data_IF_771238589173
#
_entry.id   IF_771238589173
#
_cell.length_a   1.000
_cell.length_b   1.000
_cell.length_c   1.000
_cell.angle_alpha   90.00
_cell.angle_beta   90.00
_cell.angle_gamma   90.00
#
_symmetry.space_group_name_H-M   'P 1'
#
loop_
_entity.id
_entity.type
_entity.pdbx_description
1 polymer ?
#
# COMPACT_ATOMS: atom_id res chain seq x y z
N UNK A 1 0.81 12.19 -7.13
CA UNK A 1 1.08 12.96 -7.85
C UNK A 1 2.84 12.70 -7.22
N UNK A 2 2.80 13.56 -6.05
CA UNK A 2 4.39 13.39 -5.53
C UNK A 2 5.18 12.16 -5.62
N UNK A 3 5.20 10.99 -5.48
CA UNK A 3 5.45 9.73 -5.58
C UNK A 3 6.23 9.89 -7.45
N UNK A 4 5.59 9.89 -8.28
CA UNK A 4 5.70 9.59 -9.45
C UNK A 4 6.65 10.61 -10.14
N UNK A 5 6.17 12.09 -9.28
CA UNK A 5 7.15 13.20 -9.92
C UNK A 5 8.66 12.76 -9.33
N UNK A 6 9.05 12.43 -8.29
CA UNK A 6 9.61 12.51 -7.52
C UNK A 6 10.60 10.82 -8.13
N UNK A 7 9.90 10.32 -9.37
CA UNK A 7 10.38 9.04 -9.75
C UNK A 7 10.53 7.91 -8.56
N UNK A 8 9.77 7.60 -7.98
CA UNK A 8 9.73 6.53 -6.56
C UNK A 8 8.50 5.70 -7.44
N UNK A 9 8.40 4.28 -7.28
CA UNK A 9 7.90 3.55 -8.04
C UNK A 9 7.21 2.75 -6.93
N UNK A 10 5.67 2.75 -6.75
CA UNK A 10 4.78 2.56 -5.96
C UNK A 10 3.81 1.64 -6.47
N UNK A 11 2.90 0.74 -5.58
CA UNK A 11 1.45 0.36 -6.14
C UNK A 11 0.64 0.81 -4.84
N UNK A 12 -0.50 0.88 -5.29
CA UNK A 12 -1.70 0.49 -4.56
C UNK A 12 -1.99 -0.65 -3.66
N UNK A 13 -1.53 -0.48 -2.74
CA UNK A 13 -2.28 -1.55 -1.35
C UNK A 13 -3.41 -1.77 -0.75
N UNK A 14 -3.18 -2.55 0.25
CA UNK A 14 -4.46 -2.44 1.50
C UNK A 14 -5.81 -2.54 0.78
N UNK A 15 -6.72 -1.49 1.70
CA UNK A 15 -7.78 -0.87 1.18
C UNK A 15 -8.15 -0.19 -0.34
N UNK A 16 -7.09 0.55 -0.66
CA UNK A 16 -7.27 1.19 -1.43
C UNK A 16 -7.14 -0.16 -2.98
N UNK A 17 -6.37 -0.91 -2.76
CA UNK A 17 -6.55 -2.12 -3.89
C UNK A 17 -7.42 -2.86 -4.09
N UNK A 18 -8.25 -3.18 -3.02
CA UNK A 18 -9.31 -3.77 -3.02
C UNK A 18 -10.76 -3.07 -3.53
N UNK A 19 -10.85 -1.38 -3.08
CA UNK A 19 -11.40 -0.72 -3.72
C UNK A 19 -11.29 -0.96 -5.34
N UNK A 20 -10.21 -0.32 -5.93
CA UNK A 20 -9.52 -0.43 -6.96
C UNK A 20 -10.07 -1.59 -7.95
N UNK A 21 -9.32 -2.98 -7.23
CA UNK A 21 -9.93 -3.86 -7.84
C UNK A 21 -11.83 -4.89 -8.07
N UNK A 22 -12.46 -4.29 -7.07
CA UNK A 22 -13.57 -4.25 -7.15
C UNK A 22 -14.71 -3.68 -7.25
N UNK A 23 -14.28 -2.25 -7.34
CA UNK A 23 -14.74 -1.25 -7.64
C UNK A 23 -14.97 -0.25 -8.53
N UNK A 24 -13.60 -0.60 -8.66
CA UNK A 24 -12.77 0.41 -9.67
C UNK A 24 -13.11 1.92 -8.86
N UNK A 25 -12.95 2.18 -7.55
CA UNK A 25 -13.08 3.44 -7.21
C UNK A 25 -12.43 3.12 -5.01
N UNK A 26 -12.35 4.20 -4.78
CA UNK A 26 -12.04 4.37 -3.10
C UNK A 26 -13.37 3.09 -2.09
N UNK A 27 -12.88 2.69 -1.42
CA UNK A 27 -14.12 1.94 -0.96
C UNK A 27 -14.71 3.19 -0.03
N UNK A 28 -16.25 3.49 -0.01
CA UNK A 28 -17.01 4.61 0.21
C UNK A 28 -16.96 4.39 2.27
N UNK A 29 -16.24 3.98 2.27
CA UNK A 29 -16.10 3.67 3.92
C UNK A 29 -14.46 4.18 4.23
N UNK A 30 -13.44 3.86 3.54
CA UNK A 30 -12.37 3.84 3.58
C UNK A 30 -11.59 5.38 3.53
N UNK A 31 -11.27 5.93 4.84
CA UNK A 31 -10.87 7.30 5.06
C UNK A 31 -9.47 7.60 4.73
N UNK A 32 -8.20 6.86 4.19
CA UNK A 32 -7.21 6.67 3.55
C UNK A 32 -6.80 6.21 2.56
N UNK A 33 -5.50 6.15 1.76
CA UNK A 33 -5.23 5.42 1.11
C UNK A 33 -3.98 5.09 1.09
N UNK A 34 -3.64 4.00 0.71
CA UNK A 34 -3.08 3.24 0.92
C UNK A 34 -1.74 2.50 -0.03
N UNK A 35 -0.27 3.11 -0.07
CA UNK A 35 0.44 2.92 -1.04
C UNK A 35 1.93 1.64 -0.57
N UNK A 36 2.45 1.12 -1.09
CA UNK A 36 3.51 0.81 -0.94
C UNK A 36 4.85 1.28 -2.01
N UNK A 37 6.03 1.41 -1.11
CA UNK A 37 7.17 1.57 -2.19
C UNK A 37 8.34 0.94 -1.79
N UNK A 38 9.60 0.27 -2.55
CA UNK A 38 10.14 -0.66 -2.14
C UNK A 38 11.35 0.01 -0.72
N UNK A 39 11.77 -0.55 0.08
CA UNK A 39 12.41 0.04 1.35
C UNK A 39 13.52 0.63 0.65
N UNK A 40 14.23 0.55 0.00
CA UNK A 40 15.54 0.82 -0.74
C UNK A 40 14.94 2.52 -1.49
N UNK A 41 14.27 2.94 -1.70
CA UNK A 41 13.58 4.26 -1.91
C UNK A 41 13.04 5.26 -0.54
N UNK A 42 13.61 4.61 0.95
CA UNK A 42 12.74 5.03 1.88
C UNK A 42 13.65 6.38 1.88
N UNK A 43 14.87 6.24 1.84
CA UNK A 43 16.08 7.83 2.03
C UNK A 43 15.41 8.93 1.44
N UNK A 44 15.00 8.48 0.04
CA UNK A 44 14.88 9.21 -1.51
C UNK A 44 13.75 9.71 -1.07
N UNK A 45 12.32 9.31 -0.78
CA UNK A 45 11.19 9.44 -0.05
C UNK A 45 11.44 10.73 1.15
N UNK A 46 12.50 10.75 1.93
CA UNK A 46 11.86 11.42 3.42
C UNK A 46 13.00 12.77 2.45
N UNK A 47 14.14 12.51 1.75
CA UNK A 47 14.81 13.95 1.14
C UNK A 47 14.33 14.83 0.24
N UNK A 48 14.06 13.51 -0.68
CA UNK A 48 13.55 14.15 -2.27
C UNK A 48 11.98 15.12 -2.52
N UNK A 49 11.31 13.85 -1.39
CA UNK A 49 10.15 14.24 -2.41
C UNK A 49 9.83 15.58 -1.39
N UNK A 50 9.05 16.57 -1.68
CA UNK A 50 8.85 18.17 -1.22
C UNK A 50 7.06 17.91 -1.04
N UNK A 51 6.73 16.86 -0.05
CA UNK A 51 5.26 17.17 0.12
C UNK A 51 4.09 18.42 0.48
N UNK A 52 5.16 19.48 1.03
CA UNK A 52 4.35 20.77 0.87
C UNK A 52 4.07 21.16 -0.01
N UNK A 53 5.15 20.96 -1.59
CA UNK A 53 4.49 21.40 -2.73
C UNK A 53 3.46 20.73 -3.16
N UNK A 54 3.17 19.71 -2.84
CA UNK A 54 1.30 19.13 -3.13
C UNK A 54 0.85 19.54 -1.78
N UNK A 55 0.50 20.09 -0.92
CA UNK A 55 -0.64 20.50 -0.20
C UNK A 55 -0.38 19.36 0.95
N UNK A 56 0.48 18.39 0.86
CA UNK A 56 0.80 17.33 2.28
C UNK A 56 1.75 17.63 3.28
N UNK A 57 1.01 16.95 4.55
CA UNK A 57 2.05 17.10 5.56
C UNK A 57 2.39 15.87 6.19
N UNK A 58 3.69 15.46 6.65
CA UNK A 58 4.31 14.40 7.39
C UNK A 58 3.65 14.53 8.68
N UNK A 59 2.65 13.61 8.71
CA UNK A 59 2.48 13.92 10.86
C UNK A 59 2.80 12.73 11.18
N UNK A 60 2.97 11.14 10.70
CA UNK A 60 3.71 10.39 11.29
C UNK A 60 4.60 9.50 10.50
N UNK A 61 5.82 8.96 11.30
CA UNK A 61 6.78 8.16 10.75
C UNK A 61 7.16 7.32 11.53
N UNK A 62 7.03 5.84 11.37
CA UNK A 62 7.52 4.98 11.85
C UNK A 62 8.78 4.04 11.51
N UNK A 63 10.08 3.56 11.75
CA UNK A 63 11.02 2.37 11.33
C UNK A 63 10.51 1.18 12.35
N UNK A 64 10.34 0.08 11.60
CA UNK A 64 10.81 -1.21 11.83
C UNK A 64 9.48 -1.21 12.55
N UNK A 65 8.39 -1.25 11.55
CA UNK A 65 6.44 -1.43 11.64
C UNK A 65 6.55 -3.07 11.73
N UNK A 66 5.98 -3.79 13.30
CA UNK A 66 6.69 -5.15 13.21
C UNK A 66 4.97 -5.43 12.64
N UNK A 67 3.90 -5.19 12.42
CA UNK A 67 3.13 -5.45 11.48
C UNK A 67 3.12 -5.32 10.08
N UNK A 68 4.28 -4.78 9.18
CA UNK A 68 4.32 -4.86 8.08
C UNK A 68 5.60 -5.39 8.78
N UNK A 69 5.95 -6.52 8.53
CA UNK A 69 7.65 -7.14 7.85
C UNK A 69 8.89 -6.34 8.47
N UNK A 70 9.18 -5.17 8.91
CA UNK A 70 10.24 -4.80 9.48
C UNK A 70 9.80 -3.68 8.61
N UNK A 71 9.15 -3.17 7.90
CA UNK A 71 9.10 -2.30 6.91
C UNK A 71 9.28 -1.07 7.26
N UNK A 72 8.73 0.05 6.95
CA UNK A 72 8.88 1.58 7.51
C UNK A 72 7.30 2.12 7.12
N UNK A 73 6.89 3.20 8.20
CA UNK A 73 5.74 4.05 7.11
C UNK A 73 5.71 5.34 7.68
N UNK A 74 4.86 5.82 6.96
CA UNK A 74 5.06 7.64 6.81
C UNK A 74 3.23 7.79 6.36
N UNK A 75 2.91 8.25 7.27
CA UNK A 75 1.15 9.19 7.48
C UNK A 75 1.35 10.41 6.35
N UNK A 76 0.97 10.76 5.32
CA UNK A 76 0.44 12.06 4.95
C UNK A 76 -0.45 12.88 4.75
N UNK A 77 -0.56 13.74 5.26
CA UNK A 77 -2.35 14.37 5.54
C UNK A 77 -2.05 15.72 4.74
N UNK A 78 -3.45 15.70 3.97
CA UNK A 78 -4.01 17.13 3.18
C UNK A 78 -3.53 18.07 4.22
N UNK A 79 -2.76 19.26 4.18
CA UNK A 79 -2.46 20.36 5.17
C UNK A 79 -3.82 21.22 5.79
N UNK A 80 -4.63 21.16 4.86
CA UNK A 80 -5.88 21.93 5.40
C UNK A 80 -7.11 21.07 6.08
N UNK A 81 -6.87 19.50 6.08
CA UNK A 81 -7.80 19.13 6.75
C UNK A 81 -7.29 18.48 8.09
N UNK A 82 -8.17 18.19 8.82
CA UNK A 82 -8.38 18.34 10.45
C UNK A 82 -8.43 16.68 10.40
N UNK A 83 -7.50 15.59 10.09
CA UNK A 83 -7.30 14.18 10.55
C UNK A 83 -7.94 13.11 9.99
N UNK A 84 -9.30 13.38 9.05
CA UNK A 84 -9.71 12.10 8.36
C UNK A 84 -9.33 11.83 7.24
N UNK A 85 -8.51 12.37 6.19
CA UNK A 85 -7.88 12.12 4.60
C UNK A 85 -6.41 12.24 4.76
N UNK A 86 -5.98 10.77 4.83
CA UNK A 86 -4.17 10.74 4.51
C UNK A 86 -3.97 9.42 3.69
N UNK A 87 -2.52 9.55 3.41
CA UNK A 87 -2.08 8.70 2.38
C UNK A 87 -1.11 7.29 3.82
N UNK A 88 -1.07 6.72 4.04
CA UNK A 88 -0.12 5.61 4.48
C UNK A 88 0.83 5.16 3.58
N UNK A 89 1.75 5.85 3.44
CA UNK A 89 3.26 5.54 2.51
C UNK A 89 4.26 4.44 3.13
N UNK A 90 3.86 2.81 3.10
CA UNK A 90 4.67 1.95 3.12
C UNK A 90 5.88 1.39 2.55
N UNK A 91 6.73 1.51 3.28
CA UNK A 91 8.44 1.29 2.41
C UNK A 91 8.83 -0.35 3.18
N UNK A 92 8.59 -1.71 2.01
CA UNK A 92 8.65 -2.68 2.03
C UNK A 92 9.88 -3.23 1.50
N UNK A 93 10.67 -4.34 1.75
CA UNK A 93 11.67 -5.20 1.10
C UNK A 93 11.45 -5.68 0.56
N UNK A 94 10.38 -6.15 0.13
CA UNK A 94 9.29 -6.83 -0.32
C UNK A 94 8.84 -6.01 -1.40
N UNK A 95 8.77 -6.22 -3.01
CA UNK A 95 8.29 -5.34 -3.47
C UNK A 95 7.53 -6.41 -5.22
N UNK A 96 6.20 -6.44 -5.43
CA UNK A 96 5.90 -7.15 -6.67
C UNK A 96 6.17 -6.65 -8.06
N UNK A 97 5.94 -7.44 -8.79
CA UNK A 97 5.91 -7.18 -10.60
C UNK A 97 4.38 -6.12 -10.30
N UNK A 98 4.49 -5.17 -11.28
CA UNK A 98 3.51 -4.45 -11.30
C UNK A 98 2.89 -4.90 -12.62
N UNK A 99 1.57 -4.61 -12.94
CA UNK A 99 0.69 -4.11 -13.84
C UNK A 99 -0.44 -2.54 -13.29
N UNK A 100 -1.20 -2.04 -14.30
CA UNK A 100 -1.71 -1.04 -13.99
C UNK A 100 -3.47 -1.54 -14.15
N UNK A 101 -4.00 -0.80 -13.52
CA UNK A 101 -5.59 -0.82 -12.99
C UNK A 101 -6.05 0.83 -13.02
N UNK A 102 -7.47 0.98 -13.66
CA UNK A 102 -7.82 1.76 -13.86
C UNK A 102 -8.74 2.04 -12.44
N UNK A 103 -8.91 3.20 -11.56
CA UNK A 103 -9.57 3.49 -10.63
C UNK A 103 -9.79 5.33 -10.75
N UNK A 104 -11.29 5.74 -10.49
CA UNK A 104 -11.65 6.77 -10.84
C UNK A 104 -11.31 7.55 -11.73
N UNK A 105 -11.04 6.83 -12.83
CA UNK A 105 -10.95 7.31 -14.34
C UNK A 105 -8.89 7.20 -14.48
N UNK A 106 -8.31 6.88 -13.50
CA UNK A 106 -6.87 7.33 -14.03
C UNK A 106 -5.89 5.77 -13.58
N UNK A 107 -5.14 5.67 -13.94
CA UNK A 107 -4.42 4.62 -14.23
C UNK A 107 -3.30 4.53 -12.84
N UNK A 108 -3.40 4.01 -12.26
CA UNK A 108 -2.37 3.45 -11.01
C UNK A 108 -1.98 2.18 -11.19
N UNK A 109 -0.29 1.90 -10.53
CA UNK A 109 0.48 0.53 -10.17
C UNK A 109 -0.39 -0.42 -9.73
N UNK A 110 -0.09 -1.96 -9.74
CA UNK A 110 -1.12 -2.58 -8.73
C UNK A 110 0.03 -3.74 -8.88
N UNK A 111 -0.15 -4.49 -7.86
CA UNK A 111 0.59 -5.62 -7.78
C UNK A 111 -0.07 -6.76 -8.84
N UNK A 112 1.04 -7.16 -9.95
CA UNK A 112 0.70 -8.53 -10.94
C UNK A 112 -0.03 -9.30 -9.88
N UNK A 113 -1.12 -9.67 -10.64
CA UNK A 113 -2.05 -10.85 -10.27
C UNK A 113 -2.79 -10.28 -9.07
N UNK A 114 -3.43 -9.27 -8.83
CA UNK A 114 -4.25 -8.38 -7.70
C UNK A 114 -5.16 -9.52 -6.69
N UNK A 115 -5.67 -10.31 -7.89
CA UNK A 115 -6.34 -11.66 -7.61
C UNK A 115 -5.99 -12.35 -6.52
N UNK A 116 -4.77 -12.94 -6.63
CA UNK A 116 -4.14 -13.29 -5.64
C UNK A 116 -3.50 -13.13 -4.43
N UNK A 117 -3.16 -11.67 -4.93
CA UNK A 117 -2.82 -10.71 -3.62
C UNK A 117 -3.77 -10.22 -2.97
N UNK A 118 -4.59 -9.99 -3.05
CA UNK A 118 -6.25 -9.51 -2.22
C UNK A 118 -6.61 -11.13 -1.51
N UNK A 119 -6.69 -12.32 -2.12
CA UNK A 119 -7.06 -13.12 -1.54
C UNK A 119 -6.01 -13.95 -0.03
N UNK A 120 -5.24 -13.32 -0.81
CA UNK A 120 -3.74 -13.92 0.90
C UNK A 120 -4.06 -12.72 1.39
N UNK A 121 -4.81 -11.16 1.17
CA UNK A 121 -4.66 -10.21 2.60
C UNK A 121 -5.86 -10.68 3.12
N UNK A 122 -7.22 -10.93 2.59
CA UNK A 122 -8.51 -10.74 3.01
C UNK A 122 -9.74 -11.88 2.59
N UNK A 123 -8.66 -12.64 2.12
CA UNK A 123 -9.38 -14.66 2.13
C UNK A 123 -10.53 -14.12 0.83
N UNK A 124 -11.70 -14.37 1.46
CA UNK A 124 -12.76 -14.39 0.11
C UNK A 124 -13.42 -12.41 0.21
N UNK A 125 -12.59 -11.72 -0.80
CA UNK A 125 -12.02 -10.34 -0.93
C UNK A 125 -13.27 -9.85 -1.63
N UNK A 126 -14.18 -10.68 -2.31
CA UNK A 126 -15.21 -10.24 -3.70
C UNK A 126 -16.39 -10.09 -2.76
N UNK A 127 -16.54 -10.67 -1.49
CA UNK A 127 -17.99 -10.63 -0.98
C UNK A 127 -17.65 -9.68 0.06
N UNK A 128 -18.33 -8.38 0.03
CA UNK A 128 -17.73 -7.28 1.24
C UNK A 128 -18.51 -7.67 2.46
N UNK A 129 -17.52 -7.76 3.49
CA UNK A 129 -17.90 -7.97 4.90
C UNK A 129 -17.81 -6.62 5.78
N UNK A 130 -18.75 -6.73 7.02
CA UNK A 130 -18.90 -5.92 7.82
C UNK A 130 -18.14 -5.87 9.20
N UNK A 131 -16.93 -6.42 8.68
CA UNK A 131 -16.19 -6.76 9.84
C UNK A 131 -14.90 -5.93 9.25
N UNK A 132 -13.81 -5.93 9.94
CA UNK A 132 -12.65 -5.41 9.81
C UNK A 132 -11.84 -6.63 9.32
N UNK A 133 -11.87 -6.79 8.09
CA UNK A 133 -12.00 -8.31 7.55
C UNK A 133 -10.13 -9.06 7.81
N UNK A 134 -9.38 -8.22 7.15
CA UNK A 134 -8.03 -8.15 7.57
C UNK A 134 -7.55 -8.39 8.84
N UNK A 135 -7.45 -7.38 9.76
CA UNK A 135 -7.36 -8.24 11.06
C UNK A 135 -7.72 -9.43 11.61
N UNK A 136 -9.00 -9.70 11.75
CA UNK A 136 -9.82 -11.30 11.39
C UNK A 136 -9.53 -12.15 10.65
N UNK A 137 -9.61 -11.79 9.69
CA UNK A 137 -8.61 -12.96 8.78
C UNK A 137 -7.37 -13.62 9.31
N UNK A 138 -6.04 -12.43 9.57
CA UNK A 138 -4.75 -12.35 9.72
C UNK A 138 -5.19 -13.46 11.42
N UNK A 139 -5.56 -12.79 12.28
CA UNK A 139 -5.79 -13.46 13.50
C UNK A 139 -5.89 -15.09 13.68
N UNK A 140 -7.28 -15.08 12.46
CA UNK A 140 -7.80 -16.46 12.69
C UNK A 140 -6.75 -17.84 11.95
N UNK A 141 -6.20 -16.97 11.08
CA UNK A 141 -5.64 -18.21 9.66
C UNK A 141 -3.83 -17.84 10.92
N UNK A 142 -3.32 -17.33 11.60
CA UNK A 142 -2.10 -17.15 12.19
C UNK A 142 -1.14 -16.53 11.44
N UNK A 143 -2.12 -16.05 10.20
CA UNK A 143 -0.81 -15.38 8.89
C UNK A 143 -0.30 -14.04 10.02
N UNK A 144 0.64 -13.76 9.89
CA UNK A 144 1.36 -12.38 9.94
C UNK A 144 1.43 -12.22 8.73
N UNK A 145 1.28 -10.50 8.40
CA UNK A 145 1.61 -10.06 7.37
C UNK A 145 3.01 -10.50 6.47
N UNK A 146 4.04 -10.47 7.47
CA UNK A 146 5.32 -10.89 7.08
C UNK A 146 5.71 -12.52 6.45
N UNK A 147 4.76 -13.53 6.63
CA UNK A 147 5.08 -14.35 5.67
C UNK A 147 4.21 -14.14 5.23
N UNK A 148 3.31 -13.77 4.75
CA UNK A 148 2.14 -13.82 3.36
C UNK A 148 3.37 -13.00 2.55
N UNK A 149 4.01 -12.07 2.67
CA UNK A 149 4.80 -10.99 1.51
C UNK A 149 6.15 -11.92 1.27
N UNK A 150 6.74 -12.46 2.37
CA UNK A 150 7.64 -13.55 2.34
C UNK A 150 7.18 -15.15 1.48
N UNK A 151 6.17 -15.13 1.29
CA UNK A 151 5.19 -16.33 0.48
C UNK A 151 5.13 -15.92 -0.73
N UNK A 152 4.90 -14.53 -0.93
CA UNK A 152 4.49 -14.09 -2.37
C UNK A 152 6.20 -13.68 -2.91
N UNK A 153 6.70 -13.38 -2.57
CA UNK A 153 8.41 -12.92 -2.81
C UNK A 153 9.23 -14.23 -3.27
N UNK A 154 8.67 -15.19 -2.33
CA UNK A 154 9.17 -16.79 -3.07
C UNK A 154 8.53 -17.38 -4.23
N UNK A 155 7.20 -17.25 -4.45
CA UNK A 155 6.70 -17.64 -5.59
C UNK A 155 6.72 -16.10 -7.06
N UNK A 156 6.89 -15.48 -6.85
CA UNK A 156 7.32 -15.02 -7.75
C UNK A 156 8.48 -13.93 -7.85
N UNK A 157 9.62 -14.55 -7.47
CA UNK A 157 10.73 -13.97 -7.49
C UNK A 157 11.39 -12.57 -7.43
N UNK A 158 10.84 -11.92 -6.65
CA UNK A 158 10.58 -10.52 -6.75
C UNK A 158 12.22 -9.86 -6.82
N UNK A 159 12.93 -10.68 -6.22
CA UNK A 159 14.25 -9.93 -6.03
C UNK A 159 14.99 -9.45 -7.14
N UNK A 160 14.95 -9.60 -8.18
CA UNK A 160 15.12 -9.51 -9.86
C UNK A 160 15.32 -7.84 -10.18
N UNK A 161 14.32 -7.57 -9.57
CA UNK A 161 14.27 -5.70 -9.96
C UNK A 161 15.55 -5.43 -9.47
N UNK A 162 16.51 -5.09 -10.47
CA UNK A 162 17.82 -4.32 -10.61
C UNK A 162 17.16 -2.63 -10.85
N UNK A 163 16.69 -2.02 -10.09
CA UNK A 163 16.92 -0.58 -10.06
C UNK A 163 18.31 0.05 -10.68
#
# INVERSE_FOLDING_TARGET
LALKESGIPFYLDCGTLLGCIREGRILSHDTDVDVTIHLSAWDKLLTAVDFPKYGLTVKRKYKGFPDYSGGNLISVYLTEDSAENYCDIYANPAFPLLENATMNGNEYPIPKDPGLYLTQLYGNWRIPSSAHADTEYHRNNGLIFSDYKKNWDLKYNIYQCKF
#
